data_IF_220286956047
#
_entry.id   IF_220286956047
#
_cell.length_a   1.000
_cell.length_b   1.000
_cell.length_c   1.000
_cell.angle_alpha   90.00
_cell.angle_beta   90.00
_cell.angle_gamma   90.00
#
_symmetry.space_group_name_H-M   'P 1'
#
loop_
_entity.id
_entity.type
_entity.pdbx_description
1 polymer ?
#
# COMPACT_ATOMS: atom_id res chain seq x y z
N UNK A 1 39.92 -27.65 -41.97
CA UNK A 1 39.08 -26.87 -41.40
C UNK A 1 38.38 -27.11 -39.73
N UNK A 2 38.71 -26.61 -39.15
CA UNK A 2 38.36 -26.56 -37.64
C UNK A 2 37.19 -25.24 -37.09
N UNK A 3 35.80 -26.22 -37.13
CA UNK A 3 34.73 -25.30 -37.03
C UNK A 3 34.58 -25.24 -35.30
N UNK A 4 34.81 -24.06 -35.48
CA UNK A 4 34.37 -23.22 -33.53
C UNK A 4 32.76 -23.61 -33.62
N UNK A 5 32.68 -24.37 -32.36
CA UNK A 5 30.77 -23.74 -32.41
C UNK A 5 31.11 -22.67 -31.04
N UNK A 6 29.85 -21.75 -31.40
CA UNK A 6 29.15 -20.97 -30.29
C UNK A 6 28.56 -21.25 -29.52
N UNK A 7 29.03 -21.51 -28.56
CA UNK A 7 27.72 -21.37 -27.44
C UNK A 7 27.15 -20.12 -26.97
N UNK A 8 25.84 -19.91 -27.16
CA UNK A 8 25.51 -19.09 -26.84
C UNK A 8 24.61 -19.11 -25.07
N UNK A 9 25.38 -18.54 -24.33
CA UNK A 9 24.62 -18.90 -22.87
C UNK A 9 23.76 -17.82 -22.64
N UNK A 10 21.96 -18.18 -22.81
CA UNK A 10 21.14 -17.77 -22.13
C UNK A 10 20.84 -17.54 -20.88
N UNK A 11 21.22 -16.25 -20.48
CA UNK A 11 20.51 -16.06 -19.04
C UNK A 11 19.28 -15.76 -18.91
N UNK A 12 18.82 -16.80 -17.95
CA UNK A 12 17.90 -17.08 -17.72
C UNK A 12 17.50 -16.03 -16.15
N UNK A 13 16.86 -15.01 -16.76
CA UNK A 13 16.22 -13.58 -15.51
C UNK A 13 15.45 -14.72 -14.58
N UNK A 14 15.79 -14.62 -13.74
CA UNK A 14 15.15 -15.20 -12.06
C UNK A 14 13.64 -14.24 -12.17
N UNK A 15 12.85 -14.46 -12.31
CA UNK A 15 11.74 -13.45 -12.00
C UNK A 15 11.69 -13.58 -10.59
N UNK A 16 12.16 -12.71 -10.02
CA UNK A 16 11.49 -12.12 -8.05
C UNK A 16 9.96 -12.15 -8.41
N UNK A 17 9.32 -13.19 -7.41
CA UNK A 17 8.28 -13.29 -6.48
C UNK A 17 7.87 -11.87 -6.10
N UNK A 18 6.51 -11.14 -7.02
CA UNK A 18 5.73 -10.06 -6.63
C UNK A 18 5.88 -9.74 -4.94
N UNK A 19 6.40 -8.93 -4.34
CA UNK A 19 6.38 -8.23 -3.05
C UNK A 19 4.65 -8.03 -2.70
N UNK A 20 4.46 -8.27 -1.59
CA UNK A 20 2.95 -8.51 -1.13
C UNK A 20 2.44 -7.37 -0.24
N UNK A 21 1.71 -6.50 -0.14
CA UNK A 21 1.08 -5.64 0.79
C UNK A 21 -0.22 -6.30 1.38
N UNK A 22 -0.02 -6.72 2.37
CA UNK A 22 -0.83 -7.30 3.17
C UNK A 22 -1.69 -6.01 4.36
N UNK A 23 -3.47 -6.05 3.97
CA UNK A 23 -3.69 -5.37 4.98
C UNK A 23 -4.84 -5.93 5.73
N UNK A 24 -4.65 -5.49 7.15
CA UNK A 24 -5.66 -5.92 8.00
C UNK A 24 -6.50 -4.87 8.60
N UNK A 25 -7.57 -4.37 8.61
CA UNK A 25 -8.27 -3.47 8.55
C UNK A 25 -10.03 -3.37 9.38
N UNK A 26 -10.18 -2.41 9.85
CA UNK A 26 -12.20 -2.25 10.03
C UNK A 26 -12.32 -0.36 10.04
N UNK A 27 -13.66 0.01 9.14
CA UNK A 27 -14.59 0.47 9.63
C UNK A 27 -15.61 0.14 10.34
N UNK A 28 -16.45 1.57 10.22
CA UNK A 28 -17.42 1.92 10.84
C UNK A 28 -18.71 1.15 10.16
N UNK A 29 -19.02 1.27 8.97
CA UNK A 29 -19.72 0.44 8.25
C UNK A 29 -18.80 -0.26 7.07
N UNK A 30 -18.19 0.53 5.67
CA UNK A 30 -17.94 0.10 4.77
C UNK A 30 -16.52 -0.03 4.18
N UNK A 31 -15.77 -0.48 3.73
CA UNK A 31 -14.23 -0.50 3.76
C UNK A 31 -14.01 -0.98 2.56
N UNK A 32 -13.36 -0.28 1.16
CA UNK A 32 -12.82 0.09 0.05
C UNK A 32 -11.18 0.08 0.48
N UNK A 33 -10.64 -0.77 0.42
CA UNK A 33 -8.40 -1.08 0.22
C UNK A 33 -8.60 -0.84 -1.50
N UNK A 34 -7.40 0.29 -1.83
CA UNK A 34 -7.09 0.13 -3.04
C UNK A 34 -5.26 0.05 -3.05
N UNK A 35 -4.62 -0.32 -4.24
CA UNK A 35 -3.31 -0.02 -4.58
C UNK A 35 -3.49 0.84 -6.19
N UNK A 36 -2.59 1.84 -5.88
CA UNK A 36 -2.33 2.75 -6.44
C UNK A 36 -0.93 3.23 -7.26
N UNK A 37 -0.87 3.46 -8.02
CA UNK A 37 0.63 4.13 -8.45
C UNK A 37 0.26 6.13 -8.82
N UNK A 38 -0.98 6.07 -8.19
CA UNK A 38 -1.26 7.40 -8.82
C UNK A 38 -2.10 7.92 -7.63
N UNK A 39 -1.27 8.95 -6.77
CA UNK A 39 -2.16 9.21 -5.47
C UNK A 39 -3.63 10.16 -5.61
N UNK A 40 -3.88 10.49 -6.93
CA UNK A 40 -4.50 11.18 -7.37
C UNK A 40 -6.12 10.27 -7.63
N UNK A 41 -6.12 8.67 -7.87
CA UNK A 41 -6.82 8.30 -8.06
C UNK A 41 -6.76 6.97 -7.33
N UNK A 42 -8.09 6.23 -7.13
CA UNK A 42 -8.12 4.82 -6.42
C UNK A 42 -7.20 3.76 -6.75
N UNK A 43 -7.17 3.75 -7.45
CA UNK A 43 -6.21 2.60 -7.78
C UNK A 43 -6.99 1.21 -8.51
N UNK A 44 -6.47 -0.07 -7.93
CA UNK A 44 -6.90 -1.40 -8.17
C UNK A 44 -7.66 -1.77 -6.49
N UNK A 45 -8.42 -2.24 -6.41
CA UNK A 45 -9.49 -2.46 -5.23
C UNK A 45 -8.80 -4.00 -5.12
N UNK A 46 -8.60 -4.39 -3.98
CA UNK A 46 -8.18 -5.32 -3.32
C UNK A 46 -8.46 -5.86 -2.22
N UNK A 47 -9.37 -4.78 -1.55
CA UNK A 47 -10.25 -5.44 -0.04
C UNK A 47 -11.87 -4.83 -0.04
N UNK A 48 -12.89 -5.16 0.02
CA UNK A 48 -13.56 -4.87 0.37
C UNK A 48 -14.74 -5.35 0.98
N UNK A 49 -15.39 -4.49 1.85
CA UNK A 49 -16.48 -4.95 3.02
C UNK A 49 -17.77 -3.80 2.56
N UNK A 50 -18.89 -4.08 2.77
CA UNK A 50 -19.77 -3.46 2.44
C UNK A 50 -21.01 -3.73 2.62
N UNK A 51 -21.44 -4.96 3.78
CA UNK A 51 -22.29 -5.46 4.14
C UNK A 51 -22.61 -5.61 6.00
N UNK A 52 -21.29 -5.14 6.42
CA UNK A 52 -20.78 -5.48 7.92
C UNK A 52 -21.03 -3.77 8.16
N UNK A 53 -21.53 -3.71 9.95
CA UNK A 53 -20.52 -2.79 10.26
C UNK A 53 -19.43 -3.20 11.53
N UNK A 54 -18.76 -2.13 12.36
CA UNK A 54 -17.52 -2.60 12.69
C UNK A 54 -17.65 -3.60 13.53
N UNK A 55 -18.88 -3.76 14.52
CA UNK A 55 -19.09 -4.94 15.19
C UNK A 55 -18.28 -6.47 14.66
N UNK A 56 -18.22 -6.59 13.22
CA UNK A 56 -17.78 -8.13 13.07
C UNK A 56 -16.41 -8.17 12.91
N UNK A 57 -15.72 -6.82 13.42
CA UNK A 57 -14.52 -7.11 13.34
C UNK A 57 -13.40 -6.70 12.12
N UNK A 58 -12.36 -6.85 12.10
CA UNK A 58 -11.06 -6.51 10.73
C UNK A 58 -11.31 -7.77 9.93
N UNK A 59 -11.38 -7.17 8.80
CA UNK A 59 -11.33 -7.69 7.36
C UNK A 59 -9.86 -7.68 6.93
N UNK A 60 -9.06 -8.81 6.69
CA UNK A 60 -8.44 -8.84 5.52
C UNK A 60 -7.80 -9.21 4.10
N UNK A 61 -6.68 -8.41 3.44
CA UNK A 61 -6.67 -8.85 1.96
C UNK A 61 -5.33 -8.33 1.79
N UNK A 62 -4.79 -9.30 0.24
CA UNK A 62 -3.34 -8.49 -0.27
C UNK A 62 -3.38 -8.40 -1.42
N UNK A 63 -2.49 -8.07 -1.60
CA UNK A 63 -2.16 -7.29 -3.30
C UNK A 63 -0.56 -7.24 -4.01
N UNK A 64 -0.06 -7.77 -4.86
CA UNK A 64 0.84 -7.66 -5.24
C UNK A 64 1.58 -6.35 -5.61
N UNK A 65 2.75 -5.30 -4.91
CA UNK A 65 2.74 -4.08 -5.31
C UNK A 65 3.92 -3.82 -6.86
N UNK A 66 3.30 -2.98 -6.94
CA UNK A 66 4.26 -2.63 -8.51
C UNK A 66 5.76 -2.03 -8.30
N UNK A 67 6.42 -2.75 -8.60
CA UNK A 67 8.40 -2.32 -9.00
C UNK A 67 8.65 -1.28 -9.42
N UNK A 68 9.64 -0.88 -8.88
CA UNK A 68 10.28 0.57 -10.22
C UNK A 68 9.51 2.09 -9.34
N UNK A 69 8.34 1.75 -8.60
CA UNK A 69 7.49 3.52 -8.75
C UNK A 69 6.48 3.57 -7.37
N UNK A 70 6.34 4.35 -7.22
CA UNK A 70 5.55 5.01 -5.40
C UNK A 70 4.29 4.10 -5.98
N UNK A 71 3.95 3.27 -4.98
CA UNK A 71 2.53 2.84 -4.50
C UNK A 71 1.86 3.79 -3.38
N UNK A 72 0.53 3.43 -3.68
CA UNK A 72 -0.47 4.26 -2.11
C UNK A 72 -0.98 3.50 -2.32
N UNK A 73 -1.17 3.14 -0.42
CA UNK A 73 -1.98 2.72 -0.25
C UNK A 73 -3.59 3.11 0.38
N UNK A 74 -4.68 3.42 -0.64
CA UNK A 74 -5.54 4.49 -0.68
C UNK A 74 -6.96 3.20 0.25
N UNK A 75 -7.67 3.53 1.37
CA UNK A 75 -8.53 3.26 2.10
C UNK A 75 -9.43 4.20 2.20
N UNK A 76 -11.42 4.02 1.61
CA UNK A 76 -12.30 4.79 1.43
C UNK A 76 -12.40 3.92 2.70
N UNK A 77 -12.90 4.57 3.94
CA UNK A 77 -13.73 4.35 4.85
C UNK A 77 -15.32 4.94 4.79
N UNK A 78 -16.65 4.40 5.03
CA UNK A 78 -17.60 4.86 5.03
C UNK A 78 -18.82 4.58 6.04
N UNK A 79 -19.26 5.53 6.98
CA UNK A 79 -20.39 4.99 8.21
C UNK A 79 -21.58 5.56 7.17
N UNK A 80 -22.30 4.70 6.97
CA UNK A 80 -23.78 4.36 6.36
C UNK A 80 -25.19 4.91 7.06
N UNK A 81 -24.73 5.15 7.81
CA UNK A 81 -25.84 5.32 9.23
C UNK A 81 -25.44 7.35 9.83
N UNK A 82 -24.67 7.62 9.16
CA UNK A 82 -24.28 9.14 10.04
C UNK A 82 -22.71 8.87 10.03
N UNK A 83 -22.43 9.82 11.00
CA UNK A 83 -20.43 9.62 11.24
C UNK A 83 -20.54 8.92 12.68
N UNK A 84 -19.18 8.22 13.41
CA UNK A 84 -17.98 8.64 12.11
C UNK A 84 -17.90 7.73 11.18
N UNK A 85 -17.00 7.90 10.41
CA UNK A 85 -16.21 7.13 9.17
C UNK A 85 -14.95 7.09 9.77
N UNK A 86 -14.56 6.20 10.52
CA UNK A 86 -13.55 5.66 11.44
C UNK A 86 -13.13 4.84 10.70
N UNK A 87 -11.50 4.68 10.61
CA UNK A 87 -10.90 3.90 10.49
C UNK A 87 -9.43 3.30 11.39
N UNK A 88 -9.27 1.91 11.15
CA UNK A 88 -8.13 1.15 12.33
C UNK A 88 -7.95 0.01 11.49
N UNK A 89 -6.31 -0.07 11.58
CA UNK A 89 -5.66 -1.56 11.07
C UNK A 89 -3.94 -1.28 10.89
N UNK A 90 -3.56 -2.35 10.15
CA UNK A 90 -2.42 -2.45 9.98
C UNK A 90 -1.76 -3.10 8.67
N UNK A 91 -0.89 -2.57 8.15
CA UNK A 91 -0.57 -3.23 6.95
C UNK A 91 0.99 -3.91 6.78
N UNK A 92 1.51 -4.65 6.05
CA UNK A 92 3.06 -5.51 6.09
C UNK A 92 3.08 -5.66 4.85
N UNK A 93 4.71 -5.61 4.90
CA UNK A 93 4.93 -5.76 3.71
C UNK A 93 5.78 -6.99 3.38
N UNK A 94 5.87 -8.14 2.94
CA UNK A 94 6.69 -9.30 2.55
C UNK A 94 8.03 -9.62 2.39
N UNK A 95 8.36 -8.36 2.24
CA UNK A 95 9.94 -8.14 1.67
C UNK A 95 10.55 -6.84 1.93
N UNK A 96 12.06 -6.74 1.63
CA UNK A 96 12.75 -5.61 1.99
C UNK A 96 12.93 -4.37 0.83
N UNK A 97 12.41 -4.83 -0.13
CA UNK A 97 12.78 -3.91 -1.55
C UNK A 97 11.47 -2.49 -1.23
N UNK A 98 10.75 -2.76 -0.62
CA UNK A 98 9.60 -1.89 -0.42
C UNK A 98 9.78 -1.51 1.52
N UNK A 99 9.38 -0.19 1.38
CA UNK A 99 9.19 0.72 2.99
C UNK A 99 7.88 1.26 2.53
N UNK A 100 6.80 1.23 4.21
CA UNK A 100 6.05 2.43 4.07
C UNK A 100 6.66 4.21 4.41
N UNK A 101 6.02 5.24 4.04
CA UNK A 101 6.36 6.60 4.65
C UNK A 101 7.97 6.36 5.63
N UNK A 102 6.89 5.33 7.05
CA UNK A 102 7.58 5.89 8.31
C UNK A 102 9.04 4.88 8.35
N UNK A 103 9.73 4.44 7.26
CA UNK A 103 10.21 3.76 6.97
C UNK A 103 10.59 2.48 7.20
N UNK A 104 9.85 1.77 7.58
CA UNK A 104 9.51 0.01 7.96
C UNK A 104 9.12 -0.47 6.85
N UNK A 105 8.74 -2.13 6.84
CA UNK A 105 7.55 -3.02 6.17
C UNK A 105 6.22 -3.05 7.19
N UNK A 106 6.03 -2.48 8.15
CA UNK A 106 4.87 -2.85 9.21
C UNK A 106 4.43 -1.18 9.30
N UNK A 107 3.08 -0.86 9.32
CA UNK A 107 2.76 0.28 9.28
C UNK A 107 1.12 -0.04 10.37
N UNK A 108 1.04 1.27 11.19
CA UNK A 108 -0.56 1.14 12.03
C UNK A 108 -1.10 1.90 11.63
N UNK A 109 -2.39 2.31 11.53
CA UNK A 109 -2.93 3.47 11.64
C UNK A 109 -2.39 4.30 12.78
N UNK A 110 -2.07 5.67 12.41
CA UNK A 110 -1.90 6.97 13.26
C UNK A 110 -2.16 8.15 12.54
N UNK A 111 -1.44 9.27 13.09
CA UNK A 111 -1.67 10.36 12.56
C UNK A 111 -0.30 11.52 12.01
N UNK A 112 0.73 10.30 12.12
CA UNK A 112 1.79 11.30 11.39
C UNK A 112 2.05 10.20 9.60
N UNK A 113 1.89 9.20 9.80
CA UNK A 113 2.01 8.23 8.45
C UNK A 113 1.14 8.41 7.66
N UNK A 114 -0.22 8.75 8.19
CA UNK A 114 -1.27 9.09 6.92
C UNK A 114 -2.14 9.81 6.86
N UNK A 115 -2.77 10.51 5.54
CA UNK A 115 -2.99 11.55 5.60
C UNK A 115 -4.38 11.12 5.56
N UNK A 116 -5.64 11.59 5.37
CA UNK A 116 -7.05 12.08 4.66
C UNK A 116 -7.85 13.22 4.54
N UNK A 117 -8.96 12.57 3.62
CA UNK A 117 -9.14 13.58 3.05
C UNK A 117 -10.80 13.26 2.92
N UNK A 118 -11.50 14.34 2.42
CA UNK A 118 -13.07 14.17 2.38
C UNK A 118 -14.13 14.35 1.24
N UNK A 119 -12.74 14.53 0.34
CA UNK A 119 -13.18 14.47 -1.04
C UNK A 119 -12.73 13.87 -2.19
N UNK A 120 -11.65 13.01 -1.72
CA UNK A 120 -11.16 12.16 -2.89
C UNK A 120 -9.51 11.79 -2.27
N UNK A 121 -9.11 10.70 -3.00
CA UNK A 121 -7.42 10.50 -2.33
C UNK A 121 -6.48 11.36 -3.35
N UNK A 122 -5.30 11.84 -3.00
CA UNK A 122 -4.55 12.72 -2.89
C UNK A 122 -4.68 14.24 -3.03
N UNK A 123 -6.42 14.44 -2.51
CA UNK A 123 -6.77 15.91 -2.92
C UNK A 123 -6.85 16.22 -1.39
N UNK A 124 -6.67 17.63 -0.84
CA UNK A 124 -7.04 18.12 0.36
C UNK A 124 -6.62 17.60 1.57
N UNK A 125 -5.88 16.86 1.00
CA UNK A 125 -4.87 15.60 2.21
C UNK A 125 -4.83 16.38 3.63
N UNK A 126 -5.06 16.14 4.51
CA UNK A 126 -5.18 16.94 6.02
C UNK A 126 -4.71 15.61 7.02
N UNK A 127 -4.03 16.05 8.24
CA UNK A 127 -3.86 15.11 9.38
C UNK A 127 -5.15 14.64 9.98
N UNK A 128 -5.99 13.27 9.63
CA UNK A 128 -6.65 12.61 10.69
C UNK A 128 -6.60 12.83 12.15
N UNK A 129 -7.92 12.96 12.63
CA UNK A 129 -7.70 13.10 13.61
C UNK A 129 -7.23 11.75 14.87
N UNK A 130 -6.67 11.71 15.93
CA UNK A 130 -6.37 10.53 16.64
C UNK A 130 -8.01 10.32 17.75
N UNK A 131 -8.40 9.40 17.92
CA UNK A 131 -9.97 8.70 18.87
C UNK A 131 -9.23 8.54 19.92
N UNK A 132 -8.58 7.41 19.94
CA UNK A 132 -7.98 6.68 20.75
C UNK A 132 -7.31 5.37 20.40
N UNK A 133 -7.06 4.52 21.35
CA UNK A 133 -5.96 3.30 20.51
C UNK A 133 -7.13 2.40 20.52
N UNK A 134 -6.59 1.35 19.77
CA UNK A 134 -7.14 0.18 19.12
C UNK A 134 -7.75 -0.67 20.06
N UNK A 135 -9.10 -1.00 20.04
CA UNK A 135 -9.74 -1.77 21.33
C UNK A 135 -10.32 -0.60 22.39
N UNK A 136 -10.27 1.01 22.04
CA UNK A 136 -11.22 1.57 22.81
C UNK A 136 -12.36 2.14 22.65
N UNK A 137 -13.07 3.06 23.29
CA UNK A 137 -14.35 3.53 22.83
C UNK A 137 -15.31 2.67 22.57
N UNK A 138 -16.25 3.08 21.53
CA UNK A 138 -17.30 2.37 20.90
C UNK A 138 -16.77 1.26 19.90
N UNK A 139 -15.17 1.27 19.50
CA UNK A 139 -15.05 0.00 19.27
C UNK A 139 -13.83 -0.85 20.17
N UNK A 140 -14.49 -0.88 21.23
CA UNK A 140 -13.96 -1.87 22.32
C UNK A 140 -13.92 -3.07 22.21
N UNK A 141 -13.34 -4.28 22.27
CA UNK A 141 -13.39 -5.86 21.72
C UNK A 141 -13.39 -5.96 20.04
N UNK A 142 -14.23 -6.47 19.91
CA UNK A 142 -14.05 -7.09 18.60
C UNK A 142 -14.17 -6.06 17.00
N UNK A 143 -14.12 -4.92 17.20
CA UNK A 143 -13.87 -4.31 16.15
C UNK A 143 -12.66 -3.90 15.83
N UNK A 144 -11.68 -4.62 16.69
CA UNK A 144 -10.34 -4.19 16.45
C UNK A 144 -9.41 -5.56 16.55
N UNK A 145 -9.95 -6.62 16.85
CA UNK A 145 -9.78 -7.95 17.22
C UNK A 145 -8.79 -8.46 16.20
N UNK A 146 -7.30 -8.35 17.24
CA UNK A 146 -6.44 -8.92 16.29
C UNK A 146 -5.97 -8.01 15.34
N UNK A 147 -5.70 -6.60 15.67
CA UNK A 147 -5.36 -5.25 14.74
C UNK A 147 -3.84 -4.92 16.17
N UNK A 148 -3.21 -4.65 15.61
CA UNK A 148 -1.49 -4.20 16.73
C UNK A 148 -2.15 -2.96 17.87
N UNK A 149 -2.19 -3.60 18.58
CA UNK A 149 -2.05 -2.35 20.14
C UNK A 149 -2.06 -1.25 19.80
N UNK A 150 -0.88 -1.41 19.21
CA UNK A 150 0.07 0.47 18.70
C UNK A 150 -1.17 1.49 17.74
N UNK A 151 -2.37 0.66 17.33
CA UNK A 151 -2.66 1.10 16.20
C UNK A 151 -4.02 2.04 16.81
N UNK A 152 -3.95 3.40 16.32
CA UNK A 152 -4.98 4.73 16.65
C UNK A 152 -5.97 4.21 15.58
N UNK A 153 -7.34 4.46 16.25
CA UNK A 153 -8.71 5.01 15.63
C UNK A 153 -8.59 6.35 14.99
N UNK A 154 -8.34 6.31 13.97
CA UNK A 154 -8.47 7.70 13.22
C UNK A 154 -9.44 7.96 12.47
N UNK A 155 -10.04 9.41 12.74
CA UNK A 155 -10.93 9.87 11.77
C UNK A 155 -10.68 11.05 10.96
N UNK A 156 -11.80 11.32 9.95
CA UNK A 156 -12.04 12.46 9.28
C UNK A 156 -12.51 14.37 10.06
N UNK A 157 -12.27 13.43 11.03
CA UNK A 157 -12.76 14.98 12.44
C UNK A 157 -12.63 16.38 12.42
N UNK A 158 -11.50 17.16 12.51
CA UNK A 158 -11.47 18.21 11.90
C UNK A 158 -11.86 18.68 10.52
N UNK A 159 -12.28 17.51 9.99
CA UNK A 159 -12.79 18.17 8.15
C UNK A 159 -13.97 18.40 8.39
N UNK A 160 -15.16 17.96 9.14
CA UNK A 160 -16.74 18.03 9.52
C UNK A 160 -17.25 16.60 8.66
N UNK A 161 -18.40 16.31 8.79
CA UNK A 161 -19.41 15.37 8.57
C UNK A 161 -19.67 16.02 7.21
N UNK A 162 -20.24 14.83 6.01
CA UNK A 162 -20.53 15.11 5.08
C UNK A 162 -22.11 14.50 4.98
N UNK A 163 -23.44 15.22 4.79
CA UNK A 163 -24.42 15.09 4.58
C UNK A 163 -25.24 13.87 4.05
N UNK A 164 -25.61 12.91 4.72
CA UNK A 164 -26.06 11.54 4.24
C UNK A 164 -25.10 10.16 4.61
N UNK A 165 -24.47 10.97 5.07
CA UNK A 165 -23.17 9.74 5.36
C UNK A 165 -21.65 10.22 5.39
N UNK A 166 -20.90 9.86 6.07
CA UNK A 166 -19.33 10.43 6.59
C UNK A 166 -18.73 9.09 5.37
N UNK A 167 -17.68 9.90 4.47
CA UNK A 167 -16.77 9.35 4.00
C UNK A 167 -15.69 9.95 4.28
N UNK A 168 -14.86 9.17 4.75
CA UNK A 168 -13.09 9.35 4.75
C UNK A 168 -12.42 8.42 3.54
N UNK A 169 -11.71 9.51 3.18
CA UNK A 169 -10.47 8.91 1.96
C UNK A 169 -8.89 8.77 2.76
N UNK A 170 -8.21 7.71 3.18
CA UNK A 170 -6.96 7.43 3.96
C UNK A 170 -6.38 7.45 2.82
N UNK A 171 -4.87 7.64 2.96
CA UNK A 171 -3.49 7.55 2.34
C UNK A 171 -2.34 7.18 3.01
N UNK A 172 -1.55 5.96 2.68
CA UNK A 172 -0.17 5.79 3.34
C UNK A 172 0.33 5.83 2.26
N UNK A 173 1.53 6.23 2.20
CA UNK A 173 2.50 6.27 0.85
C UNK A 173 3.47 4.59 1.38
N UNK A 174 3.85 3.91 -0.18
CA UNK A 174 4.73 3.05 0.12
C UNK A 174 5.82 2.77 -1.22
N UNK A 175 7.15 3.54 -0.51
CA UNK A 175 8.45 3.82 -1.47
C UNK A 175 9.28 2.23 -1.54
N UNK A 176 9.99 2.37 -3.04
CA UNK A 176 10.48 1.66 -3.21
C UNK A 176 12.11 1.39 -3.68
N UNK A 177 13.16 0.90 -3.91
CA UNK A 177 14.40 1.20 -4.05
C UNK A 177 14.27 0.84 -5.59
N UNK A 178 14.83 1.99 -5.54
CA UNK A 178 14.73 2.09 -7.35
C UNK A 178 16.32 1.16 -7.62
N UNK A 179 15.68 0.13 -8.24
CA UNK A 179 17.68 -1.36 -8.78
C UNK A 179 17.61 -0.77 -9.89
N UNK A 180 18.81 -0.09 -10.03
CA UNK A 180 19.24 -0.01 -11.52
C UNK A 180 18.67 -1.49 -12.07
N UNK A 181 18.69 -1.69 -13.22
CA UNK A 181 18.73 -3.12 -13.91
C UNK A 181 19.93 -2.99 -14.20
N UNK A 182 20.40 -4.80 -13.28
CA UNK A 182 21.57 -5.23 -14.14
C UNK A 182 22.31 -5.67 -15.65
N UNK A 183 21.33 -5.81 -16.20
CA UNK A 183 21.13 -6.37 -17.47
C UNK A 183 21.47 -5.22 -18.50
N UNK A 184 21.32 -3.91 -18.23
CA UNK A 184 22.12 -2.80 -19.23
C UNK A 184 23.70 -2.08 -18.92
N UNK A 185 24.46 -2.63 -18.15
CA UNK A 185 25.17 -3.11 -17.60
C UNK A 185 26.46 -3.93 -18.10
N UNK A 186 25.80 -5.39 -18.38
CA UNK A 186 26.26 -6.39 -19.17
C UNK A 186 26.31 -6.15 -20.74
N UNK A 187 25.29 -5.93 -21.34
CA UNK A 187 25.13 -5.74 -22.71
C UNK A 187 26.51 -5.26 -23.32
N UNK A 188 26.31 -3.54 -22.58
CA UNK A 188 27.96 -2.54 -23.13
C UNK A 188 28.61 -3.36 -23.36
N UNK A 189 29.04 -3.91 -21.69
CA UNK A 189 30.52 -4.35 -22.21
C UNK A 189 30.73 -5.49 -22.92
N UNK A 190 29.59 -6.62 -23.18
CA UNK A 190 29.44 -7.63 -24.43
C UNK A 190 30.14 -7.06 -25.93
N UNK A 191 29.53 -6.15 -25.74
CA UNK A 191 29.45 -5.41 -27.32
C UNK A 191 30.81 -4.95 -27.81
N UNK A 192 31.31 -4.18 -26.49
CA UNK A 192 32.34 -3.15 -26.40
C UNK A 192 34.06 -4.49 -26.59
N UNK A 193 33.52 -5.42 -26.11
CA UNK A 193 34.92 -6.69 -26.19
C UNK A 193 34.71 -7.18 -27.42
N UNK A 194 32.66 -7.32 -28.38
CA UNK A 194 33.21 -7.72 -30.11
C UNK A 194 33.78 -6.47 -30.98
N UNK A 195 33.28 -5.62 -30.43
CA UNK A 195 34.06 -4.67 -31.23
C UNK A 195 35.16 -4.08 -31.79
N UNK A 196 35.95 -4.63 -30.09
CA UNK A 196 37.26 -4.36 -30.31
C UNK A 196 38.04 -5.66 -31.06
N UNK A 197 37.35 -6.79 -30.86
CA UNK A 197 38.04 -8.09 -31.73
C UNK A 197 38.10 -7.93 -33.34
N UNK A 198 37.23 -7.32 -33.76
CA UNK A 198 37.05 -7.08 -35.46
C UNK A 198 38.28 -5.83 -35.81
N UNK A 199 38.93 -5.04 -35.14
CA UNK A 199 39.77 -3.86 -35.84
C UNK A 199 41.15 -4.66 -35.83
N UNK A 200 41.81 -5.70 -36.20
CA UNK A 200 42.68 -6.20 -36.99
C UNK A 200 42.60 -7.50 -38.03
#
# INVERSE_FOLDING_TARGET
MKRYALLAALGVAAVSPATTLTLKANADDFLTAYLSTDDSVAGTAFLVKEDSTWQTGPVSGSIALVDGVTNYLHIRARDAFGAPSMLVGQADIDNTDFWFGNLTQHIVTNTTDWTASLTGFGVNDLTPADLGAAGTGAWGGTGSAGIDPAARLIWTKPLGQQPGGDTGYYTAVIHTQSVPEPASLLGLAAVGFLAKRRSK
#
